data_IF_084594013715
#
_entry.id   IF_084594013715
#
_cell.length_a   1.000
_cell.length_b   1.000
_cell.length_c   1.000
_cell.angle_alpha   90.00
_cell.angle_beta   90.00
_cell.angle_gamma   90.00
#
_symmetry.space_group_name_H-M   'P 1'
#
loop_
_entity.id
_entity.type
_entity.pdbx_description
1 polymer ?
#
# COMPACT_ATOMS: atom_id res chain seq x y z
N UNK A 1 -16.38 1.70 19.58
CA UNK A 1 -15.45 3.11 18.83
C UNK A 1 -15.04 3.28 20.43
N UNK A 2 -15.23 4.05 21.48
CA UNK A 2 -15.16 4.53 22.60
C UNK A 2 -13.66 3.57 23.25
N UNK A 3 -13.63 2.38 23.31
CA UNK A 3 -12.52 1.28 23.17
C UNK A 3 -11.59 1.17 22.63
N UNK A 4 -11.55 1.88 20.93
CA UNK A 4 -10.31 2.07 20.59
C UNK A 4 -9.38 3.60 20.96
N UNK A 5 -10.17 4.30 21.15
CA UNK A 5 -9.92 5.93 21.80
C UNK A 5 -9.15 5.04 22.93
N UNK A 6 -10.09 4.67 23.83
CA UNK A 6 -9.50 4.51 25.53
C UNK A 6 -8.31 3.66 25.29
N UNK A 7 -7.98 2.50 24.54
CA UNK A 7 -7.20 1.90 24.26
C UNK A 7 -5.29 2.53 23.79
N UNK A 8 -6.00 2.90 22.82
CA UNK A 8 -4.63 4.08 22.08
C UNK A 8 -4.59 5.10 23.10
N UNK A 9 -5.24 5.96 23.70
CA UNK A 9 -4.85 6.71 24.92
C UNK A 9 -3.82 6.27 26.44
N UNK A 10 -3.96 4.50 26.30
CA UNK A 10 -3.78 4.02 27.96
C UNK A 10 -2.27 3.71 26.97
N UNK A 11 -2.24 3.24 25.97
CA UNK A 11 -0.84 2.96 25.63
C UNK A 11 0.17 4.25 25.31
N UNK A 12 -0.26 5.15 25.36
CA UNK A 12 0.57 6.56 25.42
C UNK A 12 0.69 7.35 27.21
N UNK A 13 0.14 6.74 27.77
CA UNK A 13 -0.35 6.96 29.37
C UNK A 13 0.97 7.41 29.52
N UNK A 14 2.42 7.13 29.80
CA UNK A 14 3.17 7.50 30.29
C UNK A 14 4.40 8.50 29.49
N UNK A 15 3.73 8.65 28.43
CA UNK A 15 4.37 9.48 27.06
C UNK A 15 4.32 11.27 27.50
N UNK A 16 5.28 11.77 27.45
CA UNK A 16 5.49 13.66 27.32
C UNK A 16 3.98 14.06 27.10
N UNK A 17 3.86 15.55 27.20
CA UNK A 17 2.50 16.45 26.63
C UNK A 17 2.90 16.43 25.69
N UNK A 18 3.59 15.90 24.58
CA UNK A 18 3.97 16.72 23.38
C UNK A 18 3.59 15.06 22.09
N UNK A 19 2.99 14.61 22.45
CA UNK A 19 2.80 12.96 21.88
C UNK A 19 1.51 13.35 21.09
N UNK A 20 1.37 12.97 20.22
CA UNK A 20 0.51 12.72 19.35
C UNK A 20 -0.04 11.21 18.78
N UNK A 21 -1.54 11.12 19.06
CA UNK A 21 -1.51 9.43 18.90
C UNK A 21 -1.43 9.08 17.10
N UNK A 22 -0.64 8.35 16.96
CA UNK A 22 -0.76 8.23 15.44
C UNK A 22 -1.54 7.18 15.11
N UNK A 23 -2.33 6.98 14.06
CA UNK A 23 -3.48 6.01 13.57
C UNK A 23 -3.51 4.76 13.24
N UNK A 24 -2.43 3.68 13.44
CA UNK A 24 -1.56 2.86 13.62
C UNK A 24 -1.76 2.19 15.05
N UNK A 25 -2.12 3.15 16.03
CA UNK A 25 -2.50 2.76 17.33
C UNK A 25 -4.09 2.49 17.37
N UNK A 26 -4.73 2.49 16.12
CA UNK A 26 -6.04 2.10 16.49
C UNK A 26 -6.22 0.38 15.76
N UNK A 27 -5.24 0.15 15.53
CA UNK A 27 -5.43 -1.14 14.97
C UNK A 27 -5.32 -2.51 16.31
N UNK A 28 -4.73 -2.03 17.44
CA UNK A 28 -5.19 -3.26 18.24
C UNK A 28 -6.04 -3.48 19.13
N UNK A 29 -7.18 -2.43 18.96
CA UNK A 29 -8.29 -2.38 19.89
C UNK A 29 -9.51 -3.44 18.25
N UNK A 30 -8.71 -3.09 17.33
CA UNK A 30 -9.93 -3.87 16.05
C UNK A 30 -9.53 -5.27 16.03
N UNK A 31 -8.21 -4.92 16.37
CA UNK A 31 -7.32 -6.45 16.27
C UNK A 31 -8.10 -7.97 16.31
N UNK A 32 -9.18 -8.24 17.23
CA UNK A 32 -9.83 -9.49 17.45
C UNK A 32 -11.16 -9.37 17.08
N UNK A 33 -11.36 -8.24 16.24
CA UNK A 33 -12.69 -7.93 15.40
C UNK A 33 -12.39 -8.91 13.76
N UNK A 34 -11.25 -8.82 13.43
CA UNK A 34 -9.99 -9.10 12.39
C UNK A 34 -10.80 -10.23 11.84
N UNK A 35 -11.22 -10.46 10.57
CA UNK A 35 -11.10 -12.06 9.64
C UNK A 35 -10.01 -12.93 10.16
N UNK A 36 -9.74 -13.54 10.31
CA UNK A 36 -8.32 -14.33 10.77
C UNK A 36 -7.04 -14.57 9.30
N UNK A 37 -7.91 -14.29 8.37
CA UNK A 37 -6.84 -14.45 7.05
C UNK A 37 -6.01 -12.73 7.39
N UNK A 38 -6.72 -12.01 7.41
CA UNK A 38 -6.07 -10.79 7.59
C UNK A 38 -5.48 -10.47 8.83
N UNK A 39 -5.77 -11.14 9.75
CA UNK A 39 -4.52 -10.79 10.95
C UNK A 39 -3.78 -11.63 10.63
N UNK A 40 -3.64 -12.86 10.19
CA UNK A 40 -2.43 -13.77 9.88
C UNK A 40 -1.19 -13.03 8.98
N UNK A 41 -2.02 -12.59 7.64
CA UNK A 41 -1.48 -11.87 6.95
C UNK A 41 -0.16 -10.49 7.65
N UNK A 42 -0.70 -9.82 8.94
CA UNK A 42 -0.28 -8.76 8.87
C UNK A 42 0.69 -9.42 9.94
N UNK A 43 0.00 -10.55 10.90
CA UNK A 43 1.08 -10.76 11.82
C UNK A 43 2.38 -11.17 10.96
N UNK A 44 2.34 -12.36 10.12
CA UNK A 44 3.43 -12.26 9.25
C UNK A 44 4.18 -11.58 8.42
N UNK A 45 3.76 -10.40 8.12
CA UNK A 45 4.40 -9.60 7.53
C UNK A 45 5.20 -8.79 8.70
N UNK A 46 4.72 -8.70 9.78
CA UNK A 46 5.95 -8.13 11.14
C UNK A 46 6.97 -9.26 11.28
N UNK A 47 6.92 -10.49 11.02
CA UNK A 47 7.73 -11.58 11.29
C UNK A 47 8.54 -11.43 10.30
N UNK A 48 8.55 -10.91 9.24
CA UNK A 48 9.29 -10.64 8.19
C UNK A 48 11.01 -10.41 8.34
N UNK A 49 11.93 -10.48 8.33
CA UNK A 49 13.30 -10.35 8.82
C UNK A 49 13.52 -9.10 7.46
N UNK A 50 13.11 -9.15 6.56
CA UNK A 50 12.75 -8.11 5.09
C UNK A 50 12.62 -6.87 5.38
N UNK A 51 11.44 -6.85 6.90
CA UNK A 51 10.63 -5.77 7.41
C UNK A 51 10.76 -5.32 8.31
N UNK A 52 10.65 -3.67 8.77
CA UNK A 52 11.21 -3.41 10.07
C UNK A 52 9.47 -3.28 10.82
N UNK A 53 10.02 -3.03 12.66
CA UNK A 53 8.99 -2.88 12.87
C UNK A 53 7.95 -1.04 12.23
N UNK A 54 8.69 -0.72 11.93
CA UNK A 54 7.76 0.56 11.37
C UNK A 54 7.46 0.40 10.02
N UNK A 55 7.24 -0.72 9.26
CA UNK A 55 6.75 -1.21 7.93
C UNK A 55 5.84 -1.99 8.61
N UNK A 56 5.48 -2.72 9.71
CA UNK A 56 4.25 -3.00 9.92
C UNK A 56 2.90 -1.97 10.73
N UNK A 57 4.06 -0.64 11.02
CA UNK A 57 2.84 0.28 11.68
C UNK A 57 2.29 0.96 10.21
N UNK A 58 2.93 0.81 9.01
CA UNK A 58 2.37 1.60 8.00
C UNK A 58 1.38 0.42 7.45
N UNK A 59 1.71 -0.85 7.39
CA UNK A 59 0.63 -1.81 7.17
C UNK A 59 -0.23 -1.62 7.49
N UNK A 60 -0.75 -1.54 8.92
CA UNK A 60 -1.89 -1.56 10.17
C UNK A 60 -2.47 -0.33 9.35
N UNK A 61 -1.62 0.92 8.89
CA UNK A 61 -2.53 2.51 8.85
C UNK A 61 -2.77 1.84 7.42
N UNK A 62 -2.64 1.31 6.15
CA UNK A 62 -3.63 1.22 5.21
C UNK A 62 -4.27 0.34 5.38
N UNK A 63 -4.21 -0.82 5.89
CA UNK A 63 -5.45 -1.51 6.41
C UNK A 63 -6.44 -0.63 7.03
N UNK A 64 -6.23 0.01 8.11
CA UNK A 64 -7.42 0.75 8.64
C UNK A 64 -8.05 1.71 7.57
N UNK A 65 -7.28 2.22 6.40
CA UNK A 65 -8.20 3.21 5.43
C UNK A 65 -8.50 2.85 4.40
N UNK A 66 -8.10 1.53 4.55
CA UNK A 66 -8.82 1.01 3.07
C UNK A 66 -10.19 1.19 3.14
N UNK A 67 -11.29 1.26 3.93
CA UNK A 67 -12.26 1.12 3.45
C UNK A 67 -13.34 2.71 3.86
N UNK A 68 -12.06 3.76 3.74
CA UNK A 68 -12.66 4.82 4.31
C UNK A 68 -12.57 5.61 3.08
N UNK A 69 -13.41 6.00 2.23
CA UNK A 69 -13.80 6.43 0.99
C UNK A 69 -12.89 8.12 1.41
N UNK A 70 -13.43 8.88 2.35
CA UNK A 70 -12.75 9.91 2.25
C UNK A 70 -11.20 10.61 3.09
N UNK A 71 -10.69 9.12 2.94
CA UNK A 71 -9.37 9.16 3.29
C UNK A 71 -8.23 8.66 2.47
N UNK A 72 -7.72 8.92 1.07
CA UNK A 72 -6.89 8.44 0.44
C UNK A 72 -5.72 7.77 1.00
N UNK A 73 -5.47 6.37 0.54
CA UNK A 73 -3.78 6.15 0.71
C UNK A 73 -2.31 6.44 0.24
N UNK A 74 -2.64 7.89 0.40
CA UNK A 74 -1.55 8.37 -0.90
C UNK A 74 -0.44 8.80 0.26
N UNK A 75 0.83 9.06 -0.28
CA UNK A 75 2.10 9.54 0.75
C UNK A 75 1.96 10.27 1.48
N UNK A 76 1.12 11.85 1.16
CA UNK A 76 0.87 12.66 2.20
C UNK A 76 0.29 12.78 3.32
N UNK A 77 -1.21 11.73 2.88
CA UNK A 77 -2.02 11.12 3.88
C UNK A 77 -1.10 10.60 5.37
N UNK A 78 -0.47 9.39 4.50
CA UNK A 78 0.72 8.55 5.26
C UNK A 78 1.34 9.01 6.33
N UNK A 79 1.84 10.45 5.88
CA UNK A 79 2.84 11.28 6.92
C UNK A 79 1.59 11.49 7.92
N UNK A 80 0.48 12.65 7.01
CA UNK A 80 -0.25 12.57 8.47
C UNK A 80 -0.21 12.15 9.52
N UNK A 81 -0.97 10.80 9.05
CA UNK A 81 -1.35 9.57 9.96
C UNK A 81 -0.16 9.05 10.91
N UNK A 82 0.74 9.33 10.70
CA UNK A 82 1.91 8.73 11.40
C UNK A 82 2.56 9.76 11.37
N UNK A 83 2.37 10.87 12.53
CA UNK A 83 2.34 11.76 12.97
C UNK A 83 2.42 11.37 14.53
N UNK A 84 3.54 10.95 15.30
CA UNK A 84 3.27 10.77 16.90
C UNK A 84 3.54 11.83 17.90
N UNK A 85 4.32 12.82 17.58
CA UNK A 85 5.02 13.70 18.15
C UNK A 85 4.79 15.48 17.44
N UNK A 86 4.94 16.90 18.39
CA UNK A 86 4.66 17.89 17.78
C UNK A 86 5.75 17.95 17.11
N UNK A 87 6.66 17.91 17.55
CA UNK A 87 8.04 18.57 17.03
C UNK A 87 8.52 17.49 15.81
N UNK A 88 7.91 16.40 15.43
CA UNK A 88 7.91 15.34 14.32
C UNK A 88 8.76 16.19 12.86
N UNK A 89 9.92 15.44 12.55
CA UNK A 89 10.85 16.28 10.98
C UNK A 89 9.92 15.34 10.20
N UNK A 90 8.70 16.18 9.88
CA UNK A 90 8.07 15.40 8.23
C UNK A 90 8.74 15.32 7.38
N UNK A 91 9.82 15.53 6.89
CA UNK A 91 10.93 15.42 5.85
C UNK A 91 11.82 13.70 6.22
N UNK A 92 12.22 14.08 7.52
CA UNK A 92 12.76 12.40 7.75
C UNK A 92 11.60 11.58 7.56
N UNK A 93 10.23 11.45 8.46
CA UNK A 93 9.18 10.98 8.46
C UNK A 93 8.65 10.78 6.70
N UNK A 94 8.86 11.19 5.79
CA UNK A 94 8.13 11.22 4.73
C UNK A 94 9.31 10.37 4.09
N UNK A 95 10.25 10.17 3.91
CA UNK A 95 11.54 9.52 3.73
C UNK A 95 11.18 8.00 4.20
N UNK A 96 11.15 7.81 5.02
CA UNK A 96 11.10 6.78 5.65
C UNK A 96 9.79 5.98 5.67
N UNK A 97 8.33 6.74 5.26
CA UNK A 97 7.35 6.33 4.98
C UNK A 97 7.71 5.60 3.21
N UNK A 98 8.26 6.43 2.39
CA UNK A 98 8.76 6.30 1.12
C UNK A 98 9.40 4.51 1.09
N UNK A 99 10.56 4.56 2.09
CA UNK A 99 11.48 3.43 1.85
C UNK A 99 10.47 2.42 2.54
N UNK A 100 9.54 2.55 3.32
CA UNK A 100 8.13 1.64 3.82
C UNK A 100 7.55 0.86 3.07
N UNK A 101 7.13 2.09 2.18
CA UNK A 101 5.95 1.68 1.42
C UNK A 101 6.75 0.77 -0.01
N UNK A 102 8.40 0.94 -0.46
CA UNK A 102 8.97 0.11 -1.21
C UNK A 102 9.20 -1.12 -0.94
N UNK A 103 9.60 -1.34 0.77
CA UNK A 103 9.84 -2.62 0.95
C UNK A 103 8.26 -3.71 1.13
N UNK A 104 7.41 -3.00 1.24
CA UNK A 104 6.24 -3.72 1.20
C UNK A 104 5.85 -3.83 0.80
N UNK A 105 5.87 -3.17 -0.68
CA UNK A 105 5.57 -3.82 -2.24
C UNK A 105 6.07 -4.40 -2.92
N UNK A 106 7.74 -4.52 -2.21
CA UNK A 106 8.46 -5.63 -2.81
C UNK A 106 8.45 -7.39 -2.55
N UNK A 107 7.24 -7.12 -1.35
CA UNK A 107 6.94 -7.96 -0.09
C UNK A 107 5.39 -8.57 -0.82
N UNK A 108 4.67 -7.64 -2.08
CA UNK A 108 3.60 -8.15 -2.58
C UNK A 108 2.84 -7.97 -1.36
N UNK A 109 3.01 -7.07 0.01
CA UNK A 109 1.68 -6.60 0.75
C UNK A 109 0.76 -5.46 0.41
N UNK A 110 1.39 -4.79 -0.45
CA UNK A 110 0.45 -3.85 -0.82
C UNK A 110 0.91 -3.41 -2.97
N UNK A 111 0.10 -3.04 -3.24
CA UNK A 111 -0.17 -2.18 -4.58
C UNK A 111 -0.34 -0.75 -4.84
N UNK A 112 0.37 -0.53 -6.16
CA UNK A 112 0.27 1.06 -6.21
C UNK A 112 -0.57 1.34 -7.40
N UNK A 113 -1.38 2.29 -6.99
CA UNK A 113 -2.37 2.38 -7.67
C UNK A 113 -2.18 4.18 -8.20
N UNK A 114 -1.47 4.49 -9.39
CA UNK A 114 -1.30 6.01 -9.28
C UNK A 114 -0.35 6.40 -8.06
N UNK A 115 -0.90 7.33 -7.02
CA UNK A 115 -0.49 7.85 -6.19
C UNK A 115 -0.88 7.41 -4.68
N UNK A 116 -1.72 6.13 -4.70
CA UNK A 116 -2.64 5.47 -3.64
C UNK A 116 -2.15 4.17 -3.30
N UNK A 117 -2.11 3.95 -2.68
CA UNK A 117 -1.32 2.55 -2.27
C UNK A 117 -1.97 1.82 -1.22
N UNK A 118 -2.40 0.97 -2.08
CA UNK A 118 -3.64 -0.58 -1.41
C UNK A 118 -3.04 -1.46 -0.44
N UNK A 119 -3.33 -1.59 0.65
CA UNK A 119 -3.41 -3.00 1.43
C UNK A 119 -3.52 -4.04 0.64
N UNK A 120 -2.84 -5.17 0.13
CA UNK A 120 -3.62 -6.41 -0.91
C UNK A 120 -4.18 -7.91 0.17
N UNK A 121 -4.86 -8.31 0.02
CA UNK A 121 -5.70 -9.61 0.87
C UNK A 121 -4.96 -10.81 -0.06
N UNK A 122 -4.90 -11.61 0.75
CA UNK A 122 -4.54 -12.67 -0.01
C UNK A 122 -4.88 -13.33 -1.04
N UNK A 123 -5.94 -13.40 -1.69
CA UNK A 123 -6.66 -13.38 -3.08
C UNK A 123 -6.16 -12.11 -4.00
N UNK A 124 -5.71 -11.09 -3.70
CA UNK A 124 -5.41 -9.64 -4.22
C UNK A 124 -3.82 -10.21 -4.66
N UNK A 125 -3.23 -10.75 -3.68
CA UNK A 125 -1.79 -11.18 -4.00
C UNK A 125 -1.49 -12.25 -4.74
N UNK A 126 -2.59 -13.35 -4.90
CA UNK A 126 -2.34 -14.50 -5.83
C UNK A 126 -2.35 -13.51 -7.58
N UNK A 127 -3.49 -12.89 -7.79
CA UNK A 127 -3.46 -12.32 -9.16
C UNK A 127 -2.36 -11.26 -8.96
N UNK A 128 -1.75 -10.73 -8.20
CA UNK A 128 -0.61 -9.90 -8.51
C UNK A 128 0.75 -10.91 -9.00
N UNK A 129 0.95 -12.35 -8.39
CA UNK A 129 2.32 -12.96 -8.45
C UNK A 129 1.16 -13.53 -10.00
N UNK A 130 0.24 -14.29 -9.91
CA UNK A 130 0.29 -14.60 -11.72
C UNK A 130 0.62 -13.16 -12.50
N UNK A 131 0.48 -12.11 -12.47
CA UNK A 131 0.68 -11.30 -13.30
C UNK A 131 2.20 -11.28 -13.96
N UNK A 132 2.96 -10.91 -12.14
CA UNK A 132 4.29 -10.69 -12.56
C UNK A 132 4.89 -12.25 -13.04
N UNK A 133 4.76 -13.27 -12.88
CA UNK A 133 4.97 -14.75 -13.36
C UNK A 133 4.46 -15.36 -15.32
N UNK A 134 3.67 -14.52 -15.10
CA UNK A 134 3.07 -14.40 -16.66
C UNK A 134 4.56 -13.93 -17.73
N UNK A 135 5.38 -15.36 -18.01
CA UNK A 135 5.93 -14.44 -19.00
C UNK A 135 5.37 -13.69 -20.66
N UNK A 136 5.87 -12.80 -20.14
CA UNK A 136 5.21 -11.62 -21.94
C UNK A 136 6.56 -12.61 -22.80
N UNK A 137 5.65 -13.56 -23.85
CA UNK A 137 6.39 -14.18 -25.14
C UNK A 137 6.57 -12.93 -26.13
N UNK A 138 8.33 -12.54 -26.26
CA UNK A 138 8.28 -11.35 -27.13
C UNK A 138 7.95 -11.56 -28.15
N UNK A 139 7.58 -12.79 -28.91
CA UNK A 139 6.51 -13.00 -30.04
C UNK A 139 5.01 -12.63 -30.39
N UNK A 140 4.83 -12.02 -28.90
CA UNK A 140 3.07 -12.02 -28.61
C UNK A 140 3.21 -10.05 -28.95
N UNK A 141 4.35 -9.47 -28.22
CA UNK A 141 4.55 -8.25 -28.53
C UNK A 141 4.76 -7.51 -29.31
N UNK A 142 5.70 -8.31 -30.65
CA UNK A 142 6.28 -8.31 -31.80
C UNK A 142 4.96 -8.25 -32.66
N UNK A 143 4.40 -8.96 -32.44
CA UNK A 143 2.92 -9.49 -33.30
C UNK A 143 1.85 -8.15 -33.11
N UNK A 144 1.52 -7.79 -31.81
CA UNK A 144 0.74 -6.99 -31.38
C UNK A 144 1.20 -5.76 -31.89
N UNK A 145 2.59 -5.05 -31.59
CA UNK A 145 3.43 -4.34 -32.39
C UNK A 145 3.43 -4.22 -33.91
N UNK A 146 3.43 -5.23 -34.60
CA UNK A 146 3.32 -5.66 -35.76
C UNK A 146 1.85 -4.62 -36.25
N UNK A 147 0.87 -5.23 -35.63
CA UNK A 147 -0.25 -4.93 -36.16
C UNK A 147 -1.18 -3.68 -35.63
N UNK A 148 -0.67 -2.96 -34.41
CA UNK A 148 -0.66 -1.74 -34.64
C UNK A 148 -0.45 -0.87 -35.75
N UNK A 149 1.21 -1.08 -35.84
CA UNK A 149 1.62 -0.66 -37.14
C UNK A 149 1.06 -0.59 -38.61
N UNK A 150 0.48 -2.07 -38.80
CA UNK A 150 0.19 -2.08 -39.88
C UNK A 150 -1.67 -1.17 -39.77
N UNK A 151 -2.45 -1.35 -38.84
CA UNK A 151 -3.69 -0.89 -38.74
C UNK A 151 -3.49 0.57 -38.80
N UNK A 152 -2.36 0.96 -37.97
CA UNK A 152 -2.50 2.67 -37.68
C UNK A 152 -1.43 3.72 -38.97
N UNK A 153 -0.87 2.62 -39.85
CA UNK A 153 0.10 3.34 -40.51
C UNK A 153 -0.47 2.83 -42.25
N UNK A 154 -0.60 1.62 -42.60
CA UNK A 154 -0.62 0.98 -43.88
C UNK A 154 -1.95 0.96 -43.90
N UNK A 155 -3.03 1.15 -43.31
CA UNK A 155 -4.26 1.02 -43.79
C UNK A 155 -4.99 2.64 -44.22
N UNK A 156 -4.13 3.50 -43.73
CA UNK A 156 -4.21 5.34 -44.02
C UNK A 156 -3.72 5.28 -45.57
N UNK A 157 -3.22 4.15 -45.92
CA UNK A 157 -2.82 4.99 -47.54
C UNK A 157 -3.41 3.61 -48.56
N UNK A 158 -4.71 3.52 -48.53
CA UNK A 158 -5.18 3.19 -49.58
C UNK A 158 -6.08 4.39 -50.62
N UNK A 159 -5.36 5.32 -50.99
CA UNK A 159 -5.77 6.26 -51.90
C UNK A 159 -4.32 6.31 -52.46
N UNK A 160 -4.21 6.02 -53.98
CA UNK A 160 -4.92 5.78 -55.00
C UNK A 160 -4.93 4.97 -56.20
N UNK A 161 -5.52 4.39 -56.68
CA UNK A 161 -5.19 3.66 -58.27
C UNK A 161 -5.45 4.71 -58.98
N UNK A 162 -4.62 5.00 -60.11
CA UNK A 162 -4.41 4.96 -61.39
C UNK A 162 -3.32 5.00 -61.89
#
# INVERSE_FOLDING_TARGET
>A
LLDAFQSAAKQMKDSGLDVLIPFYSFYAPIESFLEPAVKRTIDQACELDSLTEFDGKILKTLFLIRYVDVVKSTLDNLVTLSIDRIDADKIALRKQIEESLNRLERQLLIARNGDEFIFLTNEEKEIENEIRHTDVEMSEVSSKLSAIVFDGILKGNRAYRY
#
